data_IF_593250711550
#
_entry.id   IF_593250711550
#
_cell.length_a   1.000
_cell.length_b   1.000
_cell.length_c   1.000
_cell.angle_alpha   90.00
_cell.angle_beta   90.00
_cell.angle_gamma   90.00
#
_symmetry.space_group_name_H-M   'P 1'
#
loop_
_entity.id
_entity.type
_entity.pdbx_description
1 polymer ?
#
# COMPACT_ATOMS: atom_id res chain seq x y z
N UNK A 1 -7.71 11.00 1.10
CA UNK A 1 -7.59 9.23 1.52
C UNK A 1 -5.72 9.48 1.72
N UNK A 2 -5.63 8.51 2.92
CA UNK A 2 -4.67 7.89 3.08
C UNK A 2 -4.33 6.01 3.11
N UNK A 3 -2.87 5.80 2.28
CA UNK A 3 -3.08 4.36 2.28
C UNK A 3 -2.24 3.58 3.32
N UNK A 4 -2.52 2.73 3.36
CA UNK A 4 -2.88 1.76 4.71
C UNK A 4 -1.63 0.69 4.39
N UNK A 5 -1.27 -0.14 5.14
CA UNK A 5 -0.20 -1.62 4.90
C UNK A 5 -0.38 -2.53 6.01
N UNK A 6 -0.85 -4.04 6.44
CA UNK A 6 -0.35 -4.58 7.05
C UNK A 6 0.89 -5.34 6.87
N UNK A 7 1.85 -5.53 6.26
CA UNK A 7 2.79 -5.53 5.89
C UNK A 7 4.19 -4.96 6.16
N UNK A 8 4.87 -5.77 6.89
CA UNK A 8 6.26 -5.26 7.96
C UNK A 8 7.41 -5.65 7.02
N UNK A 9 7.33 -7.14 6.87
CA UNK A 9 8.53 -7.70 6.26
C UNK A 9 8.64 -7.07 4.18
N UNK A 10 9.59 -6.69 4.05
CA UNK A 10 10.29 -6.45 3.07
C UNK A 10 11.31 -7.22 3.19
N UNK A 11 11.32 -7.67 1.09
CA UNK A 11 12.71 -8.23 0.63
C UNK A 11 13.36 -7.85 -0.05
N UNK A 12 14.30 -7.17 0.13
CA UNK A 12 15.81 -6.61 -0.11
C UNK A 12 15.94 -7.04 -1.71
N UNK A 13 15.87 -8.31 -2.12
CA UNK A 13 16.58 -8.64 -3.22
C UNK A 13 15.36 -8.47 -4.09
N UNK A 14 13.97 -8.22 -3.71
CA UNK A 14 12.91 -8.28 -4.57
C UNK A 14 13.08 -6.41 -5.10
N UNK A 15 13.45 -5.98 -3.86
CA UNK A 15 13.00 -4.58 -3.85
C UNK A 15 14.28 -3.95 -5.04
N UNK A 16 15.93 -4.65 -5.03
CA UNK A 16 16.67 -4.34 -6.04
C UNK A 16 16.05 -4.91 -7.53
N UNK A 17 15.49 -6.00 -7.93
CA UNK A 17 15.15 -6.23 -9.32
C UNK A 17 13.89 -5.10 -9.60
N UNK A 18 13.13 -4.55 -8.53
CA UNK A 18 11.70 -3.73 -8.66
C UNK A 18 12.74 -2.35 -9.28
N UNK A 19 13.67 -2.03 -8.83
CA UNK A 19 14.55 -0.48 -8.93
C UNK A 19 15.24 -0.83 -10.29
N UNK A 20 15.65 -1.72 -10.34
CA UNK A 20 15.86 -1.95 -12.48
C UNK A 20 14.82 -1.90 -13.32
N UNK A 21 13.56 -2.49 -12.91
CA UNK A 21 12.51 -2.58 -13.37
C UNK A 21 12.31 -1.14 -13.52
N UNK A 22 11.91 -0.66 -12.49
CA UNK A 22 11.45 0.86 -12.75
C UNK A 22 12.95 1.76 -12.96
N UNK A 23 13.72 1.97 -13.44
CA UNK A 23 15.00 2.81 -13.88
C UNK A 23 14.05 3.18 -15.03
N UNK A 24 14.33 4.74 -15.24
CA UNK A 24 14.09 5.43 -16.30
C UNK A 24 12.14 5.90 -16.65
N UNK A 25 11.17 5.22 -15.41
CA UNK A 25 10.17 6.22 -14.91
C UNK A 25 10.09 6.48 -14.21
N UNK A 26 8.74 8.15 -14.83
CA UNK A 26 8.37 9.33 -13.90
C UNK A 26 7.54 8.88 -12.94
N UNK A 27 7.17 8.01 -12.79
CA UNK A 27 5.72 7.75 -11.77
C UNK A 27 5.77 6.00 -12.09
N UNK A 28 5.03 5.25 -10.65
CA UNK A 28 4.62 4.33 -10.94
C UNK A 28 2.49 4.09 -9.93
N UNK A 29 1.73 3.25 -10.78
CA UNK A 29 0.36 3.23 -10.86
C UNK A 29 0.61 1.85 -9.65
N UNK A 30 0.04 2.12 -8.16
CA UNK A 30 -0.15 0.98 -7.78
C UNK A 30 -1.58 0.90 -6.97
N UNK A 31 -2.23 -0.70 -7.04
CA UNK A 31 -3.71 -0.65 -6.70
C UNK A 31 -3.98 -0.24 -5.33
N UNK A 32 -4.72 -0.31 -4.84
CA UNK A 32 -5.46 0.23 -3.45
C UNK A 32 -6.83 -0.14 -3.22
N UNK A 33 -7.67 -0.86 -2.71
CA UNK A 33 -8.56 -1.12 -2.24
C UNK A 33 -9.21 -0.28 -1.04
N UNK A 34 -10.14 0.18 -2.15
CA UNK A 34 -11.00 1.50 -0.84
C UNK A 34 -11.92 0.42 0.23
N UNK A 35 -11.73 1.17 1.34
CA UNK A 35 -11.91 0.62 2.37
C UNK A 35 -13.55 0.33 3.18
N UNK A 36 -14.00 1.94 2.80
CA UNK A 36 -15.21 2.90 3.49
C UNK A 36 -14.59 3.25 4.73
N UNK A 37 -13.52 2.68 5.41
CA UNK A 37 -13.27 3.45 6.56
C UNK A 37 -12.70 4.80 6.55
N UNK A 38 -12.69 5.39 8.10
CA UNK A 38 -11.94 6.69 8.33
C UNK A 38 -11.18 6.28 8.96
N UNK A 39 -9.81 7.08 9.16
CA UNK A 39 -9.06 7.26 10.52
C UNK A 39 -9.97 8.39 11.39
N UNK A 40 -9.09 8.51 12.87
CA UNK A 40 -9.49 9.35 13.59
C UNK A 40 -9.71 11.05 13.34
N UNK A 41 -8.74 11.45 12.22
CA UNK A 41 -9.53 12.53 11.43
C UNK A 41 -9.86 12.74 10.40
N UNK A 42 -10.95 11.61 10.30
CA UNK A 42 -11.79 11.45 9.21
C UNK A 42 -11.18 11.49 7.58
N UNK A 43 -9.94 11.16 7.66
CA UNK A 43 -9.62 10.83 6.27
C UNK A 43 -9.82 9.25 5.90
N UNK A 44 -10.27 9.07 4.48
CA UNK A 44 -10.34 7.61 3.89
C UNK A 44 -9.28 6.79 3.59
N UNK A 45 -9.49 5.93 4.17
CA UNK A 45 -8.85 4.32 4.38
C UNK A 45 -8.41 3.70 3.47
N UNK A 46 -7.61 3.73 2.29
CA UNK A 46 -7.40 2.41 1.42
C UNK A 46 -6.08 1.79 1.71
N UNK A 47 -6.32 0.16 1.26
CA UNK A 47 -5.24 -0.68 1.37
C UNK A 47 -4.60 -0.86 0.75
N UNK A 48 -3.56 -1.31 0.59
CA UNK A 48 -1.67 -1.24 -0.80
C UNK A 48 -2.43 -2.91 -1.15
N UNK A 49 -3.36 -3.12 -2.27
CA UNK A 49 -3.72 -4.42 -2.76
C UNK A 49 -2.46 -5.01 -3.05
N UNK A 50 -1.44 -4.50 -3.79
CA UNK A 50 -0.13 -5.48 -4.30
C UNK A 50 1.00 -4.22 -4.42
N UNK A 51 2.10 -4.51 -4.54
CA UNK A 51 3.21 -3.73 -4.83
C UNK A 51 4.04 -3.14 -3.83
N UNK A 52 3.94 -4.05 -2.82
CA UNK A 52 4.45 -3.28 -1.34
C UNK A 52 6.29 -3.28 -2.14
N UNK A 53 6.86 -3.90 -2.45
CA UNK A 53 8.54 -4.29 -3.14
C UNK A 53 8.93 -2.84 -3.88
N UNK A 54 7.29 -2.66 -4.63
CA UNK A 54 7.43 -1.82 -6.01
C UNK A 54 7.50 -0.12 -5.53
N UNK A 55 6.70 -0.17 -4.12
CA UNK A 55 6.57 1.08 -3.33
C UNK A 55 7.82 1.20 -2.54
N UNK A 56 8.58 0.05 -2.26
CA UNK A 56 9.84 0.34 -1.45
C UNK A 56 10.79 1.26 -2.88
N UNK A 57 10.96 0.28 -3.62
CA UNK A 57 11.85 0.51 -4.68
C UNK A 57 11.39 2.05 -5.54
N UNK A 58 10.52 2.96 -5.64
CA UNK A 58 10.08 3.52 -6.33
C UNK A 58 10.51 4.82 -4.79
N UNK A 59 10.06 4.35 -3.81
CA UNK A 59 10.37 5.66 -2.99
C UNK A 59 11.59 5.72 -2.88
N UNK A 60 12.95 4.69 -3.10
CA UNK A 60 14.43 4.40 -3.15
C UNK A 60 14.61 5.56 -4.31
N UNK A 61 13.91 5.25 -4.97
CA UNK A 61 14.65 6.18 -6.51
C UNK A 61 14.00 7.44 -6.67
N UNK A 62 12.72 7.97 -5.64
CA UNK A 62 12.24 9.12 -5.80
C UNK A 62 11.55 9.51 -6.96
N UNK A 63 11.16 8.16 -7.43
CA UNK A 63 9.50 7.95 -8.23
C UNK A 63 8.41 8.54 -7.34
N UNK A 64 7.73 9.28 -8.26
CA UNK A 64 6.20 9.46 -7.84
C UNK A 64 5.52 7.96 -7.79
N UNK A 65 5.16 7.52 -6.57
CA UNK A 65 3.91 6.58 -6.82
C UNK A 65 2.85 7.44 -6.68
N UNK A 66 1.76 7.08 -7.58
CA UNK A 66 0.49 7.24 -7.81
C UNK A 66 -0.58 5.55 -7.43
N UNK A 67 -1.70 6.26 -6.67
CA UNK A 67 -2.48 4.88 -6.35
C UNK A 67 -3.66 5.10 -7.06
N UNK A 68 -4.07 4.07 -7.25
CA UNK A 68 -5.16 3.29 -8.47
C UNK A 68 -6.47 2.75 -7.27
N UNK A 69 -7.51 3.72 -7.02
CA UNK A 69 -8.42 3.47 -6.23
C UNK A 69 -9.38 2.22 -6.79
N UNK A 70 -9.66 1.12 -6.53
CA UNK A 70 -10.61 -0.17 -6.95
C UNK A 70 -10.92 -0.59 -5.49
N UNK A 71 -12.38 -1.47 -6.40
CA UNK A 71 -13.34 -1.91 -5.24
C UNK A 71 -12.44 -3.49 -5.25
N UNK A 72 -12.64 -3.83 -4.09
CA UNK A 72 -12.07 -5.07 -3.85
C UNK A 72 -13.06 -5.94 -4.99
N UNK A 73 -12.43 -7.77 -5.38
CA UNK A 73 -12.56 -8.38 -6.44
C UNK A 73 -13.85 -9.02 -5.79
N UNK A 74 -13.74 -9.27 -4.81
CA UNK A 74 -14.80 -10.08 -4.26
C UNK A 74 -16.34 -9.06 -3.55
N UNK A 75 -15.63 -7.71 -3.49
CA UNK A 75 -16.97 -6.70 -3.15
C UNK A 75 -16.99 -6.60 -1.23
N UNK A 76 -15.60 -6.94 -1.14
CA UNK A 76 -15.37 -6.87 0.71
C UNK A 76 -14.70 -5.15 0.71
N UNK A 77 -15.51 -4.87 2.02
CA UNK A 77 -15.51 -3.40 2.37
C UNK A 77 -15.33 -3.47 3.86
N UNK A 78 -14.87 -2.73 4.65
CA UNK A 78 -14.67 -2.72 6.40
C UNK A 78 -13.98 -3.59 7.13
N UNK A 79 -14.01 -4.13 7.86
CA UNK A 79 -13.14 -4.69 8.56
C UNK A 79 -13.11 -6.37 8.38
N UNK A 80 -14.11 -6.35 7.31
CA UNK A 80 -13.93 -8.20 6.36
C UNK A 80 -13.05 -7.90 5.33
N UNK A 81 -12.89 -6.95 4.73
CA UNK A 81 -11.87 -6.41 3.66
C UNK A 81 -10.19 -6.46 4.88
N UNK A 82 -10.27 -5.61 5.61
CA UNK A 82 -8.93 -5.60 6.05
C UNK A 82 -8.40 -6.89 6.35
N UNK A 83 -9.38 -7.74 7.26
CA UNK A 83 -9.05 -9.56 7.69
C UNK A 83 -8.55 -9.79 6.62
N UNK A 84 -9.25 -9.82 5.46
CA UNK A 84 -8.93 -11.05 3.99
C UNK A 84 -7.48 -10.03 3.62
N UNK A 85 -6.72 -8.64 3.60
CA UNK A 85 -5.79 -8.36 3.07
C UNK A 85 -4.78 -8.02 4.38
N UNK A 86 -5.18 -8.76 5.33
CA UNK A 86 -4.12 -9.14 6.71
C UNK A 86 -2.76 -9.70 6.35
N UNK A 87 -1.54 -9.35 6.50
CA UNK A 87 -0.44 -10.06 6.39
C UNK A 87 0.50 -10.78 7.40
N UNK A 88 1.22 -9.58 7.99
CA UNK A 88 2.16 -10.28 8.92
C UNK A 88 2.23 -8.79 10.13
N UNK A 89 1.69 -7.91 10.05
CA UNK A 89 1.84 -7.13 11.08
C UNK A 89 0.51 -6.22 11.14
N UNK A 90 0.36 -5.31 12.27
CA UNK A 90 -0.75 -4.65 12.79
C UNK A 90 -0.69 -3.23 11.25
N UNK A 91 -2.26 -2.45 11.25
CA UNK A 91 -2.16 -1.87 10.10
C UNK A 91 -1.57 -0.23 10.79
N UNK A 92 -0.52 -0.27 9.43
CA UNK A 92 -0.15 1.37 9.55
C UNK A 92 -0.45 2.07 8.68
N UNK A 93 0.22 3.28 8.87
CA UNK A 93 0.23 4.48 7.02
C UNK A 93 1.53 3.91 6.41
N UNK A 94 1.56 3.36 4.98
CA UNK A 94 2.05 3.29 4.03
C UNK A 94 3.32 3.97 4.09
N UNK A 95 4.79 3.34 4.22
CA UNK A 95 5.71 4.70 4.28
C UNK A 95 6.51 4.94 5.52
N UNK A 96 5.28 4.53 7.10
CA UNK A 96 5.56 5.58 7.99
C UNK A 96 6.14 3.91 8.99
N UNK A 97 5.94 4.00 10.11
CA UNK A 97 5.86 3.60 11.32
C UNK A 97 4.54 3.69 12.76
N UNK A 98 3.77 4.50 11.77
CA UNK A 98 2.66 4.71 12.68
C UNK A 98 1.25 4.09 12.45
N UNK A 99 0.73 3.12 13.47
CA UNK A 99 -0.21 2.95 13.24
C UNK A 99 -1.55 3.28 13.25
N UNK A 100 -2.09 2.68 12.98
CA UNK A 100 -3.70 3.40 12.78
C UNK A 100 -4.53 3.53 13.50
N UNK A 101 -4.54 2.60 14.35
CA UNK A 101 -5.24 2.21 15.53
C UNK A 101 -4.13 1.70 16.76
#
# INVERSE_FOLDING_TARGET
MKVITSQSYINNEIVNQKIDQLSGKEFVELPVWTTGLTDEDGNELCILADGHHTYEAATELGIEVRFAEQDHPEGLTGEALLEAAWMDSEYRYLGTEINVW
#
